data_IF_890392280115
#
_entry.id   IF_890392280115
#
_cell.length_a   1.000
_cell.length_b   1.000
_cell.length_c   1.000
_cell.angle_alpha   90.00
_cell.angle_beta   90.00
_cell.angle_gamma   90.00
#
_symmetry.space_group_name_H-M   'P 1'
#
loop_
_entity.id
_entity.type
_entity.pdbx_description
1 polymer ?
#
# COMPACT_ATOMS: atom_id res chain seq x y z
N UNK A 1 -1.84 10.46 -19.91
CA UNK A 1 -2.91 10.01 -18.16
C UNK A 1 -2.24 10.85 -17.10
N UNK A 2 -2.95 10.65 -16.18
CA UNK A 2 -2.75 12.03 -14.96
C UNK A 2 -1.68 10.73 -14.04
N UNK A 3 -0.78 11.48 -13.88
CA UNK A 3 -0.04 11.22 -12.81
C UNK A 3 -0.19 11.25 -11.44
N UNK A 4 -0.59 10.41 -10.62
CA UNK A 4 -0.68 10.22 -9.13
C UNK A 4 0.34 9.87 -8.17
N UNK A 5 1.52 9.74 -8.68
CA UNK A 5 2.70 9.28 -7.93
C UNK A 5 3.62 10.06 -9.15
N UNK A 6 5.05 11.29 -8.50
CA UNK A 6 6.20 11.66 -9.36
C UNK A 6 7.65 11.87 -8.18
N UNK A 7 8.39 11.14 -8.46
CA UNK A 7 9.27 11.30 -7.95
C UNK A 7 10.25 12.15 -8.39
N UNK A 8 11.12 12.92 -8.18
CA UNK A 8 12.06 13.93 -9.07
C UNK A 8 13.32 13.92 -8.26
N UNK A 9 14.43 13.25 -8.53
CA UNK A 9 15.72 13.04 -8.32
C UNK A 9 16.17 13.17 -6.67
N UNK A 10 15.35 12.19 -6.26
CA UNK A 10 15.07 11.83 -4.88
C UNK A 10 15.95 11.09 -3.99
N UNK A 11 16.57 11.67 -2.70
CA UNK A 11 17.41 11.14 -2.27
C UNK A 11 16.90 11.01 -0.77
N UNK A 12 17.49 9.73 0.22
CA UNK A 12 17.19 9.82 1.13
C UNK A 12 18.48 9.28 2.16
N UNK A 13 18.65 9.78 3.36
CA UNK A 13 19.55 9.79 3.55
C UNK A 13 19.11 9.83 5.24
N UNK A 14 19.77 8.49 6.00
CA UNK A 14 19.17 8.37 7.40
C UNK A 14 20.56 8.47 8.28
N UNK A 15 20.42 9.23 9.59
CA UNK A 15 21.73 10.03 10.25
C UNK A 15 21.88 9.13 11.14
N UNK A 16 23.23 8.00 11.42
CA UNK A 16 23.40 7.02 12.08
C UNK A 16 24.53 7.37 13.02
N UNK A 17 24.38 7.21 14.21
CA UNK A 17 25.98 7.23 14.74
C UNK A 17 27.35 6.49 14.01
N UNK A 18 27.26 5.31 13.54
CA UNK A 18 27.60 5.04 12.40
C UNK A 18 28.57 5.74 11.21
N UNK A 19 27.98 6.64 10.81
CA UNK A 19 27.93 6.76 9.57
C UNK A 19 26.54 6.73 9.02
N UNK A 20 26.54 8.06 8.03
CA UNK A 20 25.40 8.03 7.22
C UNK A 20 24.73 6.86 6.43
N UNK A 21 23.50 6.80 6.18
CA UNK A 21 23.11 5.77 5.28
C UNK A 21 22.22 6.26 4.18
N UNK A 22 22.45 6.05 2.83
CA UNK A 22 21.97 6.45 1.50
C UNK A 22 21.12 5.55 1.38
N UNK A 23 19.98 5.76 1.67
CA UNK A 23 18.97 4.73 1.47
C UNK A 23 18.18 4.38 0.38
N UNK A 24 18.14 5.90 -0.19
CA UNK A 24 17.93 6.12 -1.89
C UNK A 24 18.67 7.48 -2.55
N UNK A 25 18.85 7.03 -3.43
CA UNK A 25 20.05 7.72 -4.15
C UNK A 25 19.37 7.87 -5.37
N UNK A 26 18.85 9.63 -5.50
CA UNK A 26 18.60 9.96 -6.94
C UNK A 26 17.69 9.22 -7.80
N UNK A 27 16.25 8.52 -6.58
CA UNK A 27 15.30 7.97 -7.47
C UNK A 27 14.59 9.12 -8.17
N UNK A 28 13.73 8.97 -9.63
CA UNK A 28 12.74 8.82 -10.42
C UNK A 28 12.07 8.49 -11.19
N UNK A 29 10.83 8.71 -10.77
CA UNK A 29 9.80 7.47 -11.59
C UNK A 29 8.65 8.43 -11.74
N UNK A 30 7.32 7.64 -12.25
CA UNK A 30 6.14 8.35 -12.23
C UNK A 30 5.00 7.02 -11.86
N UNK A 31 4.30 7.12 -11.61
CA UNK A 31 3.28 6.26 -11.55
C UNK A 31 1.58 6.95 -12.22
N UNK A 32 1.07 6.19 -13.20
CA UNK A 32 -0.47 6.73 -13.70
C UNK A 32 -1.33 6.15 -12.66
N UNK A 33 -2.82 7.16 -12.95
CA UNK A 33 -3.77 6.43 -12.60
C UNK A 33 -4.30 5.12 -13.05
N UNK A 34 -4.75 4.18 -12.18
CA UNK A 34 -4.98 2.74 -12.33
C UNK A 34 -3.94 2.27 -12.79
N UNK A 35 -2.12 2.65 -12.93
CA UNK A 35 -1.76 1.72 -13.35
C UNK A 35 -1.48 0.76 -11.71
N UNK A 36 -0.74 -0.59 -12.62
CA UNK A 36 -0.72 -2.03 -11.54
C UNK A 36 0.86 -1.95 -11.82
N UNK A 37 1.43 -1.62 -10.44
CA UNK A 37 3.16 -2.25 -11.06
C UNK A 37 3.97 -2.51 -9.68
N UNK A 38 4.60 -2.95 -9.49
CA UNK A 38 5.95 -3.47 -8.66
C UNK A 38 7.26 -3.36 -8.33
N UNK A 39 7.50 -3.11 -7.38
CA UNK A 39 8.76 -2.04 -7.03
C UNK A 39 9.49 -3.76 -6.30
N UNK A 40 10.24 -4.51 -6.94
CA UNK A 40 11.65 -5.21 -6.55
C UNK A 40 12.95 -4.80 -6.10
N UNK A 41 13.57 -5.75 -5.57
CA UNK A 41 14.94 -5.78 -5.33
C UNK A 41 15.14 -6.35 -4.07
N UNK A 42 16.80 -6.61 -3.87
CA UNK A 42 17.47 -7.40 -3.27
C UNK A 42 16.79 -6.95 -1.30
N UNK A 43 17.06 -7.87 -0.36
CA UNK A 43 16.84 -7.15 1.29
C UNK A 43 17.91 -6.05 1.25
N UNK A 44 17.35 -4.81 1.64
CA UNK A 44 17.93 -3.38 2.05
C UNK A 44 18.37 -2.76 0.63
N UNK A 45 17.60 -3.16 -0.55
CA UNK A 45 17.88 -1.74 -1.54
C UNK A 45 17.14 -0.96 -1.44
N UNK A 46 16.43 -0.17 -0.46
CA UNK A 46 15.59 0.94 -0.37
C UNK A 46 14.28 0.74 -0.43
N UNK A 47 13.89 -0.50 -0.64
CA UNK A 47 11.69 -0.83 -0.81
C UNK A 47 11.22 -0.27 0.51
N UNK A 48 11.71 -0.34 1.24
CA UNK A 48 10.96 0.27 2.52
C UNK A 48 10.84 1.19 2.87
N UNK A 49 12.04 2.10 2.93
CA UNK A 49 12.45 3.21 2.25
C UNK A 49 11.31 4.31 1.44
N UNK A 50 10.98 3.51 0.26
CA UNK A 50 10.48 3.93 -1.00
C UNK A 50 9.25 3.77 -0.38
N UNK A 51 8.78 2.44 0.03
CA UNK A 51 6.91 2.78 0.21
C UNK A 51 7.05 3.42 1.59
N UNK A 52 7.80 3.81 2.40
CA UNK A 52 7.47 5.08 3.81
C UNK A 52 7.31 6.32 3.00
N UNK A 53 8.05 6.91 1.75
CA UNK A 53 7.72 8.04 1.44
C UNK A 53 6.66 8.15 0.46
N UNK A 54 6.60 6.96 -0.31
CA UNK A 54 4.90 6.85 -1.03
C UNK A 54 3.76 7.11 0.04
N UNK A 55 4.10 6.33 1.04
CA UNK A 55 3.39 6.08 2.33
C UNK A 55 3.14 7.61 2.69
N UNK A 56 3.97 8.69 2.69
CA UNK A 56 3.63 9.79 3.21
C UNK A 56 3.77 10.04 4.27
N UNK A 57 4.67 8.74 5.38
CA UNK A 57 5.11 8.56 6.46
C UNK A 57 6.46 8.47 7.13
N UNK A 58 7.67 9.15 5.99
CA UNK A 58 8.40 10.21 5.72
C UNK A 58 8.87 11.26 4.87
N UNK A 59 9.89 11.79 4.92
CA UNK A 59 10.18 12.90 3.48
C UNK A 59 11.31 12.93 3.49
N UNK A 60 11.53 13.48 2.34
CA UNK A 60 13.09 12.94 0.96
C UNK A 60 13.92 13.99 1.91
N UNK A 61 15.44 13.23 1.80
CA UNK A 61 16.19 14.47 1.97
C UNK A 61 16.77 15.69 1.28
N UNK A 62 16.41 15.50 -0.17
CA UNK A 62 16.41 16.12 -0.83
C UNK A 62 15.55 15.54 -2.26
N UNK A 63 15.29 16.29 -3.26
CA UNK A 63 14.78 15.91 -4.71
C UNK A 63 13.06 16.16 -4.49
N UNK A 64 12.26 16.34 -4.93
CA UNK A 64 10.51 16.72 -4.96
C UNK A 64 10.24 15.29 -4.84
N UNK A 65 8.99 14.82 -4.04
CA UNK A 65 7.76 13.85 -4.24
C UNK A 65 6.87 15.10 -4.26
N UNK A 66 6.12 14.59 -5.68
CA UNK A 66 4.34 15.32 -6.03
C UNK A 66 3.60 13.81 -5.68
N UNK A 67 2.38 13.81 -4.90
CA UNK A 67 1.11 12.79 -4.69
C UNK A 67 -0.25 13.58 -5.26
N UNK A 68 -0.89 12.91 -5.82
CA UNK A 68 -1.86 13.66 -6.86
C UNK A 68 -2.11 14.94 -6.92
N UNK A 69 -1.18 15.03 -7.41
CA UNK A 69 -1.39 16.85 -7.77
C UNK A 69 -0.61 17.59 -6.91
N UNK A 70 -0.13 17.43 -5.31
CA UNK A 70 0.39 18.00 -4.31
C UNK A 70 1.99 17.45 -3.91
N UNK A 71 2.77 18.69 -3.42
CA UNK A 71 3.78 18.15 -3.21
C UNK A 71 4.24 18.35 -1.69
N UNK A 72 4.78 16.63 -1.44
CA UNK A 72 4.44 16.60 -0.04
C UNK A 72 5.31 17.27 0.64
N UNK A 73 6.63 17.96 0.50
CA UNK A 73 7.47 18.84 0.99
C UNK A 73 7.05 19.80 1.61
N UNK A 74 6.03 20.21 1.48
CA UNK A 74 4.85 21.11 1.68
C UNK A 74 4.11 21.44 2.53
N UNK A 75 3.41 19.86 2.67
CA UNK A 75 2.99 19.39 3.99
C UNK A 75 3.09 19.45 4.83
N UNK A 76 1.85 20.20 6.21
CA UNK A 76 2.31 20.10 7.57
C UNK A 76 1.98 18.43 7.84
N UNK A 77 2.56 18.34 9.14
CA UNK A 77 2.30 16.59 9.69
C UNK A 77 0.48 16.59 9.56
N UNK A 78 -0.06 17.46 10.40
CA UNK A 78 -2.18 17.24 10.16
C UNK A 78 -2.31 17.34 8.30
N UNK A 79 -1.59 17.76 7.59
CA UNK A 79 -2.45 17.43 6.21
C UNK A 79 -1.49 15.91 5.22
N UNK A 80 -0.41 16.04 5.89
CA UNK A 80 -0.02 14.65 5.60
C UNK A 80 -0.46 13.39 6.19
N UNK A 81 -1.51 13.88 7.60
CA UNK A 81 -1.76 12.51 8.28
C UNK A 81 -3.57 12.85 7.79
N UNK A 82 -3.86 13.44 7.11
CA UNK A 82 -5.48 13.86 6.53
C UNK A 82 -5.21 13.29 5.03
N UNK A 83 -3.61 13.28 4.19
CA UNK A 83 -3.56 12.79 3.20
C UNK A 83 -3.31 11.17 2.87
N UNK A 84 -2.83 10.66 4.65
CA UNK A 84 -2.25 9.76 4.37
C UNK A 84 -3.79 8.41 4.44
N UNK A 85 -4.63 9.01 4.95
CA UNK A 85 -6.69 9.11 5.60
C UNK A 85 -7.01 8.76 4.35
N UNK A 86 -7.11 9.28 3.40
CA UNK A 86 -8.07 9.98 2.84
C UNK A 86 -7.56 9.30 1.40
N UNK A 87 -5.96 9.11 0.74
CA UNK A 87 -5.75 9.42 -0.15
C UNK A 87 -4.76 7.92 -0.10
N UNK A 88 -4.30 6.75 0.84
CA UNK A 88 -3.65 6.02 0.54
C UNK A 88 -4.38 4.46 1.38
N UNK A 89 -4.26 3.36 0.89
CA UNK A 89 -4.63 2.34 1.42
C UNK A 89 -3.55 1.27 1.25
N UNK A 90 -3.20 0.99 2.43
CA UNK A 90 -1.86 0.20 2.93
C UNK A 90 -2.65 -1.35 3.33
N UNK A 91 -1.72 -2.29 2.39
CA UNK A 91 -2.32 -3.33 2.85
C UNK A 91 -0.66 -4.14 2.95
N UNK A 92 -0.45 -4.87 3.77
CA UNK A 92 0.71 -5.68 4.80
C UNK A 92 0.64 -6.87 4.71
N UNK A 93 1.94 -7.17 4.98
CA UNK A 93 2.08 -8.93 4.89
C UNK A 93 1.52 -9.60 6.25
N UNK A 94 1.85 -8.83 7.38
CA UNK A 94 0.78 -9.29 8.30
C UNK A 94 -0.24 -8.70 8.76
N UNK A 95 -1.25 -8.47 7.44
CA UNK A 95 -2.71 -8.11 7.80
C UNK A 95 -2.56 -7.02 8.72
N UNK A 96 -2.44 -6.64 9.96
CA UNK A 96 -2.41 -5.79 10.76
C UNK A 96 -3.70 -5.62 10.85
N UNK A 97 -4.54 -6.48 11.43
CA UNK A 97 -5.81 -6.46 11.66
C UNK A 97 -5.74 -6.04 13.70
N UNK A 98 -6.86 -5.69 13.98
CA UNK A 98 -7.49 -5.71 15.60
C UNK A 98 -7.58 -7.06 15.63
N UNK A 99 -7.13 -7.45 16.71
CA UNK A 99 -7.77 -8.82 16.81
C UNK A 99 -8.61 -8.65 17.85
N UNK A 100 -9.14 -7.53 18.71
CA UNK A 100 -10.49 -7.63 19.32
C UNK A 100 -11.85 -6.74 18.50
N UNK A 101 -11.70 -6.67 17.38
CA UNK A 101 -12.35 -5.89 16.56
C UNK A 101 -13.05 -6.55 15.92
N UNK A 102 -14.33 -7.11 16.04
CA UNK A 102 -14.94 -7.92 14.66
C UNK A 102 -14.46 -7.63 13.14
N UNK A 103 -14.96 -7.94 12.24
CA UNK A 103 -14.42 -7.63 10.72
C UNK A 103 -15.16 -6.22 10.06
N UNK A 104 -16.33 -6.09 10.74
CA UNK A 104 -16.76 -4.80 9.73
C UNK A 104 -16.19 -3.73 10.76
N UNK A 105 -15.70 -3.88 12.32
CA UNK A 105 -15.27 -2.80 12.83
C UNK A 105 -14.03 -2.79 12.56
N UNK A 106 -13.26 -3.62 11.99
CA UNK A 106 -11.44 -3.57 11.08
C UNK A 106 -11.82 -2.76 10.19
N UNK A 107 -12.67 -3.46 9.39
CA UNK A 107 -13.00 -2.24 7.65
C UNK A 107 -13.29 -1.12 7.93
N UNK A 108 -14.63 -0.77 9.26
CA UNK A 108 -14.19 0.81 9.21
C UNK A 108 -13.94 1.62 10.17
N UNK A 109 -12.79 0.99 10.86
CA UNK A 109 -11.64 1.72 11.61
C UNK A 109 -11.08 3.36 11.21
N UNK A 110 -10.62 3.35 9.91
CA UNK A 110 -9.94 4.33 9.01
C UNK A 110 -12.04 5.31 8.85
N UNK A 111 -12.29 5.25 8.54
CA UNK A 111 -14.19 6.14 8.68
C UNK A 111 -13.97 6.81 10.19
N UNK A 112 -14.02 5.79 10.97
CA UNK A 112 -13.81 6.23 12.23
C UNK A 112 -12.92 7.79 12.78
N UNK A 113 -11.65 7.61 11.74
CA UNK A 113 -10.94 8.79 11.96
C UNK A 113 -11.31 9.65 11.30
N UNK A 114 -12.25 9.64 10.40
CA UNK A 114 -12.81 10.83 10.06
C UNK A 114 -14.02 11.35 10.29
N UNK A 115 -14.18 10.91 11.53
CA UNK A 115 -15.17 11.57 12.57
C UNK A 115 -16.95 10.57 11.94
N UNK A 116 -16.95 9.74 11.30
CA UNK A 116 -18.44 8.92 10.90
C UNK A 116 -17.94 8.02 10.81
N UNK A 117 -18.74 6.54 11.10
CA UNK A 117 -18.59 5.31 10.38
C UNK A 117 -20.31 4.88 9.79
N UNK A 118 -20.10 4.52 8.38
CA UNK A 118 -20.73 3.97 7.79
C UNK A 118 -20.94 2.45 7.36
N UNK A 119 -21.76 1.72 8.27
CA UNK A 119 -21.69 0.04 8.45
C UNK A 119 -21.94 -0.30 6.87
N UNK A 120 -22.59 0.22 6.07
CA UNK A 120 -23.12 -0.68 4.98
C UNK A 120 -22.03 -0.81 4.23
N UNK A 121 -21.41 0.42 3.44
CA UNK A 121 -20.19 0.79 2.99
C UNK A 121 -19.19 -0.59 2.76
N UNK A 122 -18.84 -0.55 4.67
CA UNK A 122 -18.00 -1.84 4.76
C UNK A 122 -18.44 -3.03 4.55
N UNK A 123 -19.98 -2.94 4.75
CA UNK A 123 -20.23 -4.21 4.46
C UNK A 123 -19.93 -4.70 2.58
N UNK A 124 -20.53 -3.82 2.12
CA UNK A 124 -20.08 -3.49 0.40
C UNK A 124 -18.66 -3.59 -0.26
N UNK A 125 -17.53 -3.49 0.66
CA UNK A 125 -16.38 -3.14 0.48
C UNK A 125 -16.07 -4.84 0.85
N UNK A 126 -16.28 -5.51 1.96
CA UNK A 126 -16.29 -6.81 2.26
C UNK A 126 -17.10 -8.07 1.21
N UNK A 127 -18.00 -7.75 0.64
CA UNK A 127 -18.70 -8.41 -0.19
C UNK A 127 -17.73 -8.45 -1.59
N UNK A 128 -16.89 -6.87 -1.92
CA UNK A 128 -16.19 -6.38 -3.19
C UNK A 128 -14.84 -7.25 -3.17
N UNK A 129 -14.78 -7.11 -1.88
CA UNK A 129 -13.13 -8.34 -1.65
C UNK A 129 -13.56 -9.89 -1.56
N UNK A 130 -15.16 -10.28 -1.91
CA UNK A 130 -15.40 -11.93 -1.75
C UNK A 130 -15.13 -12.84 -0.47
N UNK A 131 -15.53 -11.91 0.43
CA UNK A 131 -15.42 -12.41 2.15
C UNK A 131 -17.14 -12.62 1.96
N UNK A 132 -17.29 -14.27 2.47
CA UNK A 132 -18.32 -14.54 3.03
C UNK A 132 -19.05 -13.86 3.73
N UNK A 133 -20.18 -13.15 4.22
CA UNK A 133 -21.07 -12.81 4.99
C UNK A 133 -21.45 -13.12 6.45
N UNK A 134 -21.01 -14.14 6.66
CA UNK A 134 -21.32 -15.13 7.75
C UNK A 134 -19.91 -14.94 8.50
N UNK A 135 -19.04 -14.41 8.36
CA UNK A 135 -17.82 -13.95 8.60
C UNK A 135 -17.77 -12.64 9.11
N UNK A 136 -18.84 -11.72 8.54
CA UNK A 136 -18.63 -9.75 9.24
C UNK A 136 -18.46 -10.20 10.16
N UNK A 137 -19.22 -10.81 11.31
CA UNK A 137 -19.43 -10.37 12.79
C UNK A 137 -18.06 -11.19 13.33
N UNK A 138 -17.63 -11.91 13.14
CA UNK A 138 -16.12 -12.82 13.46
C UNK A 138 -15.32 -11.87 13.62
N UNK A 139 -14.07 -12.15 14.55
CA UNK A 139 -12.83 -11.56 15.13
C UNK A 139 -11.82 -12.32 14.28
N UNK A 140 -10.75 -11.70 13.08
CA UNK A 140 -9.37 -11.85 13.10
C UNK A 140 -9.00 -13.19 13.17
N UNK A 141 -8.95 -13.81 14.71
CA UNK A 141 -8.74 -14.95 15.10
C UNK A 141 -9.25 -16.04 14.74
N UNK A 142 -10.53 -16.05 14.00
CA UNK A 142 -11.67 -16.86 13.74
C UNK A 142 -11.20 -17.27 11.95
N UNK A 143 -10.52 -16.40 11.59
CA UNK A 143 -10.55 -16.83 9.90
C UNK A 143 -9.14 -17.27 9.53
N UNK A 144 -8.85 -17.78 8.36
CA UNK A 144 -8.22 -18.13 7.68
C UNK A 144 -6.79 -17.24 7.23
N UNK A 145 -5.91 -17.34 6.82
CA UNK A 145 -4.83 -16.21 6.76
C UNK A 145 -5.19 -14.92 5.38
N UNK A 146 -5.59 -15.74 4.46
CA UNK A 146 -6.41 -15.56 3.35
C UNK A 146 -7.52 -14.50 3.26
N UNK A 147 -8.61 -15.01 4.24
CA UNK A 147 -9.46 -14.22 4.91
C UNK A 147 -9.12 -13.19 5.31
N UNK A 148 -8.16 -12.88 6.37
CA UNK A 148 -7.86 -11.79 7.48
C UNK A 148 -7.08 -10.93 5.71
N UNK A 149 -6.40 -11.25 5.00
CA UNK A 149 -5.26 -10.24 4.09
C UNK A 149 -7.20 -10.35 3.41
N UNK A 150 -8.28 -11.01 2.87
CA UNK A 150 -9.21 -9.76 1.84
C UNK A 150 -9.72 -8.67 2.71
N UNK A 151 -9.69 -8.95 4.19
CA UNK A 151 -10.01 -7.82 5.53
C UNK A 151 -9.66 -6.84 5.13
N UNK A 152 -7.63 -7.00 5.52
CA UNK A 152 -6.53 -6.06 5.11
C UNK A 152 -6.84 -4.87 3.53
N UNK A 153 -7.47 -5.70 2.56
CA UNK A 153 -7.98 -5.10 1.54
C UNK A 153 -9.09 -4.42 1.56
N UNK A 154 -10.16 -5.06 2.23
CA UNK A 154 -11.40 -4.08 2.46
C UNK A 154 -11.37 -3.13 2.94
N UNK A 155 -10.59 -3.08 4.44
CA UNK A 155 -10.32 -2.33 5.51
C UNK A 155 -9.05 -1.12 4.55
N UNK A 156 -8.16 -1.23 3.55
CA UNK A 156 -7.54 -0.33 2.57
C UNK A 156 -8.44 0.55 1.45
N UNK A 157 -9.52 -0.34 1.51
CA UNK A 157 -10.51 0.27 0.46
C UNK A 157 -11.57 1.28 0.75
N UNK A 158 -11.69 1.22 2.44
CA UNK A 158 -12.82 1.69 2.79
C UNK A 158 -13.11 3.22 2.35
N UNK A 159 -12.21 3.84 2.55
CA UNK A 159 -12.16 5.12 2.43
C UNK A 159 -11.83 6.04 0.69
N UNK A 160 -11.94 4.90 -0.18
CA UNK A 160 -11.80 4.83 -1.61
C UNK A 160 -10.80 5.95 -1.79
N UNK A 161 -9.69 4.91 -1.91
CA UNK A 161 -8.04 5.92 -1.75
C UNK A 161 -7.60 5.94 -3.30
N UNK A 162 -7.03 6.84 -3.89
CA UNK A 162 -6.27 7.34 -4.96
C UNK A 162 -5.31 6.13 -4.94
N UNK A 163 -4.80 5.29 -4.25
CA UNK A 163 -3.21 4.52 -4.29
C UNK A 163 -3.16 3.59 -3.32
N UNK A 164 -3.49 1.91 -3.66
CA UNK A 164 -3.14 0.89 -2.82
C UNK A 164 -1.56 1.08 -3.00
N UNK A 165 -0.99 0.89 -1.62
CA UNK A 165 0.51 0.81 -1.13
C UNK A 165 0.32 -0.79 -0.53
N UNK A 166 1.43 -1.47 -1.18
CA UNK A 166 1.20 -3.43 -0.75
C UNK A 166 2.52 -3.63 -0.28
N UNK A 167 2.65 -3.94 0.87
CA UNK A 167 4.10 -4.43 1.42
C UNK A 167 3.63 -6.32 1.04
N UNK A 168 4.91 -6.48 0.94
CA UNK A 168 4.90 -7.89 0.57
C UNK A 168 3.16 -8.67 0.90
N UNK A 169 2.21 -8.35 0.42
CA UNK A 169 0.92 -8.84 0.25
C UNK A 169 0.59 -10.48 0.56
N UNK A 170 1.39 -11.12 -0.22
CA UNK A 170 1.23 -12.58 -0.12
C UNK A 170 2.09 -13.19 0.31
N UNK A 171 3.62 -13.12 1.43
CA UNK A 171 4.25 -13.36 1.88
C UNK A 171 4.12 -14.13 2.94
N UNK A 172 2.71 -14.34 3.16
CA UNK A 172 2.34 -14.76 4.69
C UNK A 172 1.16 -16.25 4.12
N UNK A 173 1.14 -16.63 3.09
CA UNK A 173 -0.14 -16.94 2.43
C UNK A 173 0.68 -18.35 1.51
N UNK A 174 0.41 -19.24 1.34
CA UNK A 174 0.32 -20.36 0.47
C UNK A 174 0.21 -19.89 -0.48
N UNK A 175 0.94 -20.36 -1.68
CA UNK A 175 0.48 -20.05 -3.14
C UNK A 175 -0.43 -20.12 -3.49
N UNK A 176 -1.23 -20.84 -3.43
CA UNK A 176 -2.97 -21.03 -3.91
C UNK A 176 -3.57 -19.94 -3.73
N UNK A 177 -3.77 -19.35 -2.34
CA UNK A 177 -4.17 -18.37 -1.32
C UNK A 177 -3.59 -17.32 -1.84
N UNK A 178 -2.11 -16.92 -2.10
CA UNK A 178 -1.39 -16.01 -2.89
C UNK A 178 -1.98 -15.58 -4.31
N UNK A 179 -2.12 -16.41 -4.75
CA UNK A 179 -2.72 -16.16 -6.36
C UNK A 179 -3.83 -15.72 -6.52
N UNK A 180 -4.94 -16.06 -5.16
CA UNK A 180 -6.35 -16.12 -5.18
C UNK A 180 -6.27 -14.04 -4.50
N UNK A 181 -5.39 -13.32 -3.59
CA UNK A 181 -5.51 -12.55 -3.44
C UNK A 181 -4.62 -11.60 -4.43
N UNK A 182 -3.72 -11.93 -5.82
CA UNK A 182 -3.54 -11.08 -6.86
C UNK A 182 -4.40 -11.22 -7.90
N UNK A 183 -5.45 -12.14 -7.71
CA UNK A 183 -6.34 -12.10 -8.93
C UNK A 183 -7.41 -10.92 -8.46
N UNK A 184 -7.49 -11.13 -6.95
CA UNK A 184 -8.80 -10.29 -6.92
C UNK A 184 -8.17 -8.53 -6.78
N UNK A 185 -6.37 -8.32 -6.58
CA UNK A 185 -6.02 -7.15 -6.52
C UNK A 185 -6.19 -7.16 -8.29
N UNK A 186 -6.01 -7.41 -9.34
CA UNK A 186 -5.98 -7.43 -10.67
C UNK A 186 -7.49 -7.18 -10.76
N UNK A 187 -8.47 -7.40 -10.64
CA UNK A 187 -9.84 -6.95 -10.57
C UNK A 187 -10.20 -5.93 -10.32
N UNK A 188 -9.46 -5.58 -9.23
CA UNK A 188 -9.82 -4.14 -8.57
C UNK A 188 -8.98 -3.27 -9.54
N UNK A 189 -7.40 -3.61 -9.74
CA UNK A 189 -7.14 -2.48 -11.32
C UNK A 189 -7.74 -2.40 -12.18
N UNK A 190 -8.43 -3.73 -12.81
CA UNK A 190 -9.28 -3.47 -13.99
C UNK A 190 -10.63 -2.48 -13.98
N UNK A 191 -11.31 -2.41 -12.36
CA UNK A 191 -12.21 -1.65 -12.22
C UNK A 191 -11.53 -0.27 -12.08
N UNK A 192 -10.17 0.45 -11.87
CA UNK A 192 -9.79 1.86 -11.87
C UNK A 192 -8.58 1.67 -10.83
N UNK A 193 -8.17 1.22 -10.18
CA UNK A 193 -7.43 1.39 -8.58
C UNK A 193 -6.09 1.00 -9.05
N UNK A 194 -5.31 2.47 -8.64
CA UNK A 194 -3.99 2.23 -8.87
C UNK A 194 -3.19 1.31 -7.59
N UNK A 195 -2.47 0.42 -8.14
CA UNK A 195 -1.91 -0.64 -7.18
C UNK A 195 -0.32 -0.07 -7.33
N UNK A 196 0.46 -0.52 -6.00
CA UNK A 196 1.96 -0.39 -6.00
C UNK A 196 2.33 -1.37 -5.15
N UNK A 197 2.75 -2.55 -5.32
CA UNK A 197 3.33 -3.79 -4.60
C UNK A 197 4.77 -3.60 -4.75
N UNK A 198 4.91 -3.78 -3.16
CA UNK A 198 6.84 -3.65 -2.92
C UNK A 198 6.83 -5.22 -2.83
N UNK A 199 7.83 -6.47 -3.26
CA UNK A 199 8.09 -7.18 -3.34
C UNK A 199 9.05 -8.11 -3.93
N UNK A 200 9.58 -9.28 -2.90
CA UNK A 200 10.85 -9.83 -3.76
C UNK A 200 10.21 -11.74 -4.08
N UNK A 201 9.05 -11.16 -4.62
CA UNK A 201 8.29 -12.70 -5.27
C UNK A 201 8.17 -12.58 -6.94
N UNK A 202 9.49 -13.02 -8.07
CA UNK A 202 8.80 -12.69 -9.34
C UNK A 202 7.40 -13.48 -9.76
N UNK A 203 6.65 -13.85 -8.73
CA UNK A 203 5.61 -14.34 -9.05
C UNK A 203 4.41 -13.68 -8.93
N UNK A 204 4.47 -12.86 -8.06
CA UNK A 204 3.78 -11.75 -7.72
C UNK A 204 4.14 -10.33 -8.79
N UNK A 205 5.25 -10.40 -9.67
CA UNK A 205 5.68 -9.23 -10.32
C UNK A 205 4.85 -9.29 -12.01
N UNK A 206 4.44 -10.92 -12.41
CA UNK A 206 3.83 -11.46 -13.24
C UNK A 206 2.38 -10.78 -13.72
N UNK A 207 1.70 -10.50 -12.34
CA UNK A 207 0.22 -10.18 -11.93
C UNK A 207 0.52 -8.29 -12.59
N UNK A 208 1.70 -7.81 -12.77
CA UNK A 208 1.80 -6.05 -12.83
C UNK A 208 1.72 -6.00 -13.98
N UNK A 209 1.62 -4.38 -14.80
CA UNK A 209 2.30 -3.99 -15.95
C UNK A 209 3.49 -3.65 -16.21
N UNK A 210 4.00 -3.26 -15.23
CA UNK A 210 5.53 -2.94 -15.26
C UNK A 210 6.35 -3.28 -13.75
N UNK A 211 7.38 -3.41 -13.74
CA UNK A 211 8.58 -3.71 -12.69
C UNK A 211 8.84 -2.57 -12.63
N UNK A 212 9.48 -1.96 -11.57
CA UNK A 212 10.97 -0.74 -11.07
C UNK A 212 11.25 -1.73 -10.49
N UNK A 213 12.74 -1.90 -10.52
CA UNK A 213 13.77 -2.84 -10.37
C UNK A 213 14.40 -1.64 -8.90
N UNK A 214 14.91 -2.04 -7.86
CA UNK A 214 15.91 -0.77 -6.84
C UNK A 214 16.80 -1.90 -6.31
N UNK A 215 18.26 -1.59 -6.62
CA UNK A 215 19.44 -1.98 -6.14
C UNK A 215 20.64 -1.14 -5.69
N UNK A 216 20.47 -0.96 -4.28
CA UNK A 216 21.84 -0.40 -3.89
C UNK A 216 20.73 1.28 -3.72
N UNK A 217 19.80 1.49 -3.40
CA UNK A 217 19.22 2.94 -3.43
C UNK A 217 18.85 3.20 -4.70
N UNK A 218 19.09 2.56 -6.00
CA UNK A 218 19.28 3.06 -6.98
C UNK A 218 18.07 2.28 -7.73
N UNK A 219 17.40 2.80 -8.91
CA UNK A 219 16.60 2.25 -10.06
C UNK A 219 17.63 1.40 -10.60
N UNK A 220 17.33 0.49 -11.24
CA UNK A 220 18.40 -0.76 -12.28
C UNK A 220 17.31 -0.42 -13.03
N UNK A 221 18.58 0.44 -14.66
CA UNK A 221 17.91 -0.23 -15.65
C UNK A 221 17.79 -1.67 -15.92
#
# INVERSE_FOLDING_TARGET
MEQVIQFEDVVKIYPLKAGDVTALNHISFSVERGEFISIMGPSGSGKSTLLALMGCLDTPTSGSISMSGRAIRNMSDEELTSFRRDKIGFIFQYFNLFPLLNIIENVSFPQMLRGGVNEEKAREVLRAVQLDERLFTHTPLELSGGQQQRVAVARALINDPDILLCDEPTGNLDSKTGASIMELMTELNRKGATIIVVTHDPGVAKYTNRTIRIVDGCIAS
#
